data_IF_973240594759
#
_entry.id   IF_973240594759
#
_cell.length_a   1.000
_cell.length_b   1.000
_cell.length_c   1.000
_cell.angle_alpha   90.00
_cell.angle_beta   90.00
_cell.angle_gamma   90.00
#
_symmetry.space_group_name_H-M   'P 1'
#
loop_
_entity.id
_entity.type
_entity.pdbx_description
1 polymer ?
#
# COMPACT_ATOMS: atom_id res chain seq x y z
N UNK A 1 -23.34 38.07 5.47
CA UNK A 1 -21.82 38.31 5.68
C UNK A 1 -21.18 37.92 6.87
N UNK A 2 -20.96 36.59 6.56
CA UNK A 2 -20.07 36.66 8.21
C UNK A 2 -19.04 37.40 8.25
N UNK A 3 -18.66 38.29 9.62
CA UNK A 3 -17.46 38.78 9.84
C UNK A 3 -16.38 38.13 10.66
N UNK A 4 -15.64 37.94 9.59
CA UNK A 4 -14.23 37.33 10.12
C UNK A 4 -13.75 37.80 11.74
N UNK A 5 -13.95 39.10 11.67
CA UNK A 5 -13.27 39.76 12.93
C UNK A 5 -13.09 39.12 14.33
N UNK A 6 -14.11 38.55 14.90
CA UNK A 6 -14.22 38.23 16.12
C UNK A 6 -13.23 36.75 16.37
N UNK A 7 -13.49 35.97 14.51
CA UNK A 7 -12.11 34.96 15.26
C UNK A 7 -10.54 35.11 15.21
N UNK A 8 -10.37 36.32 14.57
CA UNK A 8 -8.91 37.13 14.18
C UNK A 8 -8.79 37.75 15.80
N UNK A 9 -9.41 38.05 16.72
CA UNK A 9 -9.09 38.79 17.89
C UNK A 9 -9.14 37.61 18.77
N UNK A 10 -10.07 36.21 18.81
CA UNK A 10 -9.70 34.99 19.43
C UNK A 10 -8.53 34.55 19.19
N UNK A 11 -7.71 34.00 18.18
CA UNK A 11 -6.52 33.65 17.44
C UNK A 11 -5.32 34.65 18.45
N UNK A 12 -5.73 35.80 17.87
CA UNK A 12 -4.63 36.95 18.81
C UNK A 12 -4.18 37.32 20.23
N UNK A 13 -5.88 36.97 20.99
CA UNK A 13 -5.60 37.41 22.24
C UNK A 13 -5.89 36.02 23.33
N UNK A 14 -5.56 34.78 22.88
CA UNK A 14 -5.02 33.57 23.29
C UNK A 14 -4.19 32.94 22.68
N UNK A 15 -3.14 32.51 23.65
CA UNK A 15 -1.27 32.43 23.20
C UNK A 15 -1.38 30.90 22.70
N UNK A 16 -2.71 30.14 23.25
CA UNK A 16 -2.80 29.04 22.32
C UNK A 16 -3.73 28.73 21.33
N UNK A 17 -4.35 29.33 21.41
CA UNK A 17 -5.70 29.20 20.29
C UNK A 17 -4.88 29.00 18.41
N UNK A 18 -3.90 29.61 18.12
CA UNK A 18 -3.23 29.56 17.19
C UNK A 18 -2.56 27.90 16.87
N UNK A 19 -1.49 27.59 17.96
CA UNK A 19 -1.24 26.87 17.53
C UNK A 19 -2.07 24.94 17.78
N UNK A 20 -2.77 25.38 18.61
CA UNK A 20 -3.67 24.59 18.63
C UNK A 20 -5.21 23.92 17.80
N UNK A 21 -5.24 25.16 16.99
CA UNK A 21 -5.74 25.66 15.24
C UNK A 21 -5.13 24.69 14.26
N UNK A 22 -3.60 25.21 14.58
CA UNK A 22 -2.49 24.28 13.69
C UNK A 22 -2.61 22.82 13.64
N UNK A 23 -2.66 22.63 15.70
CA UNK A 23 -2.71 20.90 15.70
C UNK A 23 -3.79 20.19 14.80
N UNK A 24 -5.46 20.98 15.58
CA UNK A 24 -6.48 20.42 15.05
C UNK A 24 -6.05 20.29 13.29
N UNK A 25 -5.97 21.17 12.71
CA UNK A 25 -5.48 20.66 11.24
C UNK A 25 -4.91 19.97 10.53
N UNK A 26 -3.26 20.01 11.30
CA UNK A 26 -2.51 19.03 11.18
C UNK A 26 -3.02 17.41 11.36
N UNK A 27 -3.68 16.86 12.67
CA UNK A 27 -4.74 16.09 12.85
C UNK A 27 -5.34 15.43 11.97
N UNK A 28 -6.12 16.30 11.33
CA UNK A 28 -7.52 16.63 10.23
C UNK A 28 -6.95 15.75 9.14
N UNK A 29 -6.01 16.21 8.59
CA UNK A 29 -5.36 16.08 7.46
C UNK A 29 -4.70 14.76 7.13
N UNK A 30 -3.61 14.52 8.68
CA UNK A 30 -3.27 12.90 9.27
C UNK A 30 -4.13 12.01 8.81
N UNK A 31 -5.00 12.43 9.36
CA UNK A 31 -6.80 11.31 10.01
C UNK A 31 -7.06 10.78 7.99
N UNK A 32 -7.39 12.14 7.73
CA UNK A 32 -7.37 12.08 5.31
C UNK A 32 -6.78 11.04 5.20
N UNK A 33 -5.20 11.38 5.17
CA UNK A 33 -4.26 10.53 4.68
C UNK A 33 -4.01 9.33 5.18
N UNK A 34 -4.82 8.52 6.60
CA UNK A 34 -4.47 7.53 7.32
C UNK A 34 -5.32 6.76 6.71
N UNK A 35 -6.74 7.58 6.77
CA UNK A 35 -8.17 6.21 5.64
C UNK A 35 -8.02 6.67 4.26
N UNK A 36 -7.24 7.94 3.28
CA UNK A 36 -7.26 7.16 2.34
C UNK A 36 -6.07 5.76 1.48
N UNK A 37 -5.62 5.17 2.37
CA UNK A 37 -5.40 4.13 1.41
C UNK A 37 -6.58 3.24 1.56
N UNK A 38 -7.47 3.40 2.11
CA UNK A 38 -8.72 2.48 2.14
C UNK A 38 -9.56 2.58 0.73
N UNK A 39 -9.71 3.87 0.57
CA UNK A 39 -10.33 4.90 -0.61
C UNK A 39 -9.75 4.64 -2.03
N UNK A 40 -8.80 3.70 -2.14
CA UNK A 40 -7.98 3.66 -3.09
C UNK A 40 -8.49 1.79 -3.79
N UNK A 41 -9.47 1.76 -4.32
CA UNK A 41 -9.97 0.61 -4.37
C UNK A 41 -9.02 -0.06 -5.81
N UNK A 42 -7.89 0.44 -5.93
CA UNK A 42 -7.07 0.26 -7.19
C UNK A 42 -6.34 -0.36 -7.08
N UNK A 43 -5.48 -0.09 -5.31
CA UNK A 43 -4.08 0.07 -5.00
C UNK A 43 -4.03 -1.50 -4.40
N UNK A 44 -5.17 -1.57 -3.60
CA UNK A 44 -5.26 -3.21 -2.50
C UNK A 44 -4.84 -4.20 -3.09
N UNK A 45 -5.29 -4.58 -4.56
CA UNK A 45 -5.44 -5.41 -4.89
C UNK A 45 -4.13 -5.72 -5.65
N UNK A 46 -3.22 -4.53 -6.00
CA UNK A 46 -1.54 -4.43 -6.80
C UNK A 46 -0.79 -4.34 -5.84
N UNK A 47 -1.35 -4.50 -4.32
CA UNK A 47 -0.24 -4.37 -3.44
C UNK A 47 -0.29 -6.13 -2.72
N UNK A 48 -1.23 -6.93 -2.92
CA UNK A 48 -1.34 -8.09 -2.20
C UNK A 48 -0.80 -8.88 -3.71
N UNK A 49 -0.87 -8.51 -4.44
CA UNK A 49 0.10 -9.18 -5.95
C UNK A 49 1.82 -8.99 -5.71
N UNK A 50 1.89 -8.00 -5.48
CA UNK A 50 3.15 -7.30 -4.87
C UNK A 50 4.13 -8.30 -4.41
N UNK A 51 3.39 -8.60 -3.12
CA UNK A 51 3.69 -9.29 -2.00
C UNK A 51 3.18 -10.63 -2.31
N UNK A 52 2.24 -11.06 -3.12
CA UNK A 52 2.26 -12.24 -3.50
C UNK A 52 3.28 -13.04 -4.55
N UNK A 53 3.59 -12.26 -5.50
CA UNK A 53 4.98 -12.38 -6.06
C UNK A 53 6.31 -12.58 -5.61
N UNK A 54 6.53 -11.33 -4.54
CA UNK A 54 7.71 -11.41 -3.32
C UNK A 54 8.02 -13.27 -2.82
N UNK A 55 6.83 -13.41 -2.46
CA UNK A 55 6.67 -14.29 -1.40
C UNK A 55 6.85 -15.69 -2.54
N UNK A 56 6.22 -15.88 -3.62
CA UNK A 56 6.59 -16.60 -4.70
C UNK A 56 8.03 -16.51 -5.49
N UNK A 57 8.24 -15.32 -5.50
CA UNK A 57 9.52 -15.50 -5.87
C UNK A 57 10.30 -16.02 -5.25
N UNK A 58 10.29 -15.39 -3.99
CA UNK A 58 11.62 -16.52 -2.95
C UNK A 58 11.19 -18.29 -2.97
N UNK A 59 10.37 -18.56 -3.01
CA UNK A 59 9.86 -19.61 -2.87
C UNK A 59 10.03 -20.45 -4.51
N UNK A 60 10.31 -19.53 -5.34
CA UNK A 60 11.02 -20.28 -6.52
C UNK A 60 12.48 -19.98 -6.73
N UNK A 61 12.81 -19.26 -6.07
CA UNK A 61 14.56 -19.36 -6.05
C UNK A 61 14.97 -20.23 -4.88
N UNK A 62 14.30 -20.59 -4.24
CA UNK A 62 14.43 -21.68 -3.01
C UNK A 62 13.93 -22.94 -4.31
N UNK A 63 13.29 -23.33 -4.97
CA UNK A 63 13.47 -24.34 -5.43
C UNK A 63 13.98 -24.81 -6.62
N UNK A 64 14.61 -24.11 -7.39
CA UNK A 64 15.68 -23.27 -8.38
C UNK A 64 16.91 -23.60 -7.99
N UNK A 65 17.20 -23.54 -6.40
CA UNK A 65 18.50 -23.75 -5.68
C UNK A 65 18.28 -25.44 -5.72
N UNK A 66 17.22 -25.95 -6.00
CA UNK A 66 17.55 -27.46 -5.34
C UNK A 66 17.91 -27.84 -7.03
N UNK A 67 18.52 -29.07 -6.85
CA UNK A 67 19.61 -29.50 -8.17
C UNK A 67 18.23 -30.82 -8.86
N UNK A 68 17.84 -29.87 -10.01
CA UNK A 68 16.72 -30.69 -11.21
C UNK A 68 16.61 -32.17 -11.34
N UNK A 69 18.30 -32.08 -11.32
CA UNK A 69 18.55 -33.77 -11.55
C UNK A 69 19.01 -34.48 -10.57
N UNK A 70 18.87 -34.04 -9.36
CA UNK A 70 18.74 -34.91 -7.97
C UNK A 70 18.28 -36.28 -8.57
N UNK A 71 19.19 -37.48 -7.53
CA UNK A 71 18.48 -38.60 -8.21
C UNK A 71 17.44 -39.30 -7.55
N UNK A 72 16.34 -39.39 -7.99
CA UNK A 72 14.85 -39.85 -7.35
C UNK A 72 13.49 -38.84 -7.57
N UNK A 73 14.10 -37.88 -8.61
CA UNK A 73 12.89 -37.07 -8.93
C UNK A 73 12.55 -36.96 -10.21
N UNK A 74 11.16 -37.11 -10.70
CA UNK A 74 11.02 -36.53 -11.90
C UNK A 74 11.16 -35.09 -12.73
N UNK A 75 12.24 -34.97 -13.32
CA UNK A 75 12.55 -33.91 -13.75
C UNK A 75 10.95 -33.05 -13.96
N UNK A 76 10.87 -31.83 -13.97
CA UNK A 76 9.49 -31.22 -14.63
C UNK A 76 9.80 -31.60 -15.98
N UNK A 77 8.25 -31.59 -16.43
CA UNK A 77 8.07 -31.75 -18.12
C UNK A 77 8.41 -30.30 -18.38
N UNK A 78 8.94 -30.47 -19.57
CA UNK A 78 8.96 -28.82 -20.76
C UNK A 78 7.39 -28.79 -20.94
N UNK A 79 7.59 -27.80 -20.52
CA UNK A 79 5.93 -27.19 -20.89
C UNK A 79 5.76 -27.20 -23.03
N UNK A 80 5.04 -28.38 -23.10
CA UNK A 80 4.92 -28.90 -24.19
C UNK A 80 4.32 -27.40 -25.36
N UNK A 81 4.22 -27.39 -26.01
CA UNK A 81 3.93 -26.69 -26.96
C UNK A 81 2.43 -27.21 -27.93
N UNK A 82 1.77 -27.75 -27.10
CA UNK A 82 0.42 -27.58 -27.26
C UNK A 82 -0.44 -26.52 -27.84
N UNK A 83 -0.08 -26.33 -29.23
CA UNK A 83 -1.08 -24.85 -29.70
C UNK A 83 -2.15 -25.53 -29.54
N UNK A 84 -3.42 -25.49 -28.41
CA UNK A 84 -4.60 -25.40 -28.58
C UNK A 84 -5.62 -25.41 -29.82
N UNK A 85 -5.96 -26.40 -30.43
CA UNK A 85 -6.69 -26.80 -31.48
C UNK A 85 -7.83 -25.31 -31.49
N UNK A 86 -8.10 -24.41 -32.59
CA UNK A 86 -9.05 -23.75 -32.53
C UNK A 86 -10.44 -24.09 -33.08
#
# INVERSE_FOLDING_TARGET
MLSALPLLQLLTTTPLALPALLAAGAAAILLVCLAAPQLDPVSGPVRGRAVGLGVRARQAAFLRLRDPNAPGRSRPRAPTAVFAAA
#
